data_IF_194167054440
#
_entry.id   IF_194167054440
#
_cell.length_a   1.000
_cell.length_b   1.000
_cell.length_c   1.000
_cell.angle_alpha   90.00
_cell.angle_beta   90.00
_cell.angle_gamma   90.00
#
_symmetry.space_group_name_H-M   'P 1'
#
loop_
_entity.id
_entity.type
_entity.pdbx_description
1 polymer ?
#
# COMPACT_ATOMS: atom_id res chain seq x y z
N UNK A 1 26.63 -1.99 -8.76
CA UNK A 1 25.27 -2.57 -8.03
C UNK A 1 25.24 -2.16 -6.58
N UNK A 2 24.19 -1.19 -5.77
CA UNK A 2 24.07 -0.45 -4.92
C UNK A 2 23.02 -0.70 -4.58
N UNK A 3 22.95 -0.86 -2.94
CA UNK A 3 21.63 -0.99 -2.43
C UNK A 3 21.44 0.42 -1.71
N UNK A 4 20.30 0.75 -1.35
CA UNK A 4 19.45 2.18 -0.72
C UNK A 4 18.21 1.74 0.32
N UNK A 5 18.03 2.03 1.09
CA UNK A 5 16.86 1.60 1.96
C UNK A 5 16.29 3.15 2.25
N UNK A 6 14.66 3.04 2.76
CA UNK A 6 14.35 4.26 2.95
C UNK A 6 12.96 3.53 3.69
N UNK A 7 12.41 4.51 4.73
CA UNK A 7 11.43 4.16 5.17
C UNK A 7 10.38 5.19 5.16
N UNK A 8 8.74 5.13 4.49
CA UNK A 8 7.92 5.98 4.87
C UNK A 8 6.93 5.98 5.67
N UNK A 9 6.52 7.02 6.36
CA UNK A 9 5.54 7.05 7.48
C UNK A 9 4.33 8.06 6.94
N UNK A 10 3.05 7.22 6.94
CA UNK A 10 2.10 7.56 6.29
C UNK A 10 1.11 7.77 7.96
N UNK A 11 0.58 8.69 8.17
CA UNK A 11 -0.36 8.98 9.06
C UNK A 11 -1.77 8.53 8.66
N UNK A 12 -3.07 7.82 8.61
CA UNK A 12 -3.97 7.54 8.40
C UNK A 12 -5.01 7.49 8.85
N UNK A 13 -6.14 8.06 8.20
CA UNK A 13 -7.17 8.88 9.17
C UNK A 13 -8.58 8.03 8.53
N UNK A 14 -8.83 6.49 8.88
CA UNK A 14 -10.25 5.95 8.13
C UNK A 14 -10.01 5.19 7.02
N UNK A 15 -10.71 3.93 6.93
CA UNK A 15 -10.73 2.99 5.77
C UNK A 15 -10.72 3.63 4.48
N UNK A 16 -9.31 3.57 4.03
CA UNK A 16 -9.56 3.79 2.39
C UNK A 16 -7.78 3.67 1.73
N UNK A 17 -8.00 4.01 0.39
CA UNK A 17 -6.42 3.83 -0.30
C UNK A 17 -5.62 5.65 0.01
N UNK A 18 -4.85 5.16 0.49
CA UNK A 18 -3.75 6.79 0.24
C UNK A 18 -2.71 6.45 -0.52
N UNK A 19 -2.92 7.37 -1.66
CA UNK A 19 -1.90 7.40 -2.97
C UNK A 19 -0.42 8.01 -1.77
N UNK A 20 0.29 7.09 -2.40
CA UNK A 20 1.96 7.06 -2.10
C UNK A 20 2.78 7.55 -3.11
N UNK A 21 2.14 7.10 -4.26
CA UNK A 21 3.26 7.37 -5.53
C UNK A 21 4.22 8.82 -5.59
N UNK A 22 3.79 9.79 -4.73
CA UNK A 22 4.53 11.11 -4.93
C UNK A 22 5.60 11.06 -4.10
N UNK A 23 5.71 10.03 -3.29
CA UNK A 23 7.00 9.86 -2.20
C UNK A 23 7.94 9.28 -2.36
N UNK A 24 6.67 8.14 -3.01
CA UNK A 24 8.23 6.88 -3.36
C UNK A 24 8.79 7.36 -4.95
N UNK A 25 8.28 7.91 -5.75
CA UNK A 25 8.88 8.49 -7.00
C UNK A 25 10.00 9.71 -6.47
N UNK A 26 9.68 10.48 -5.79
CA UNK A 26 10.38 11.53 -5.49
C UNK A 26 11.86 11.05 -4.62
N UNK A 27 11.67 10.02 -3.85
CA UNK A 27 13.08 9.32 -3.09
C UNK A 27 13.58 8.44 -4.30
N UNK A 28 12.77 7.53 -4.98
CA UNK A 28 13.83 7.06 -6.51
C UNK A 28 14.08 7.53 -7.19
N UNK A 29 13.63 8.81 -7.97
CA UNK A 29 14.48 9.89 -8.80
C UNK A 29 15.98 10.42 -8.18
N UNK A 30 15.75 10.69 -6.69
CA UNK A 30 16.83 11.08 -6.12
C UNK A 30 17.63 10.29 -5.91
N UNK A 31 17.81 8.92 -6.19
CA UNK A 31 18.82 7.87 -6.04
C UNK A 31 20.17 7.91 -6.36
N UNK A 32 20.30 8.76 -7.33
CA UNK A 32 21.26 9.03 -8.49
C UNK A 32 21.86 7.58 -8.98
N UNK A 33 20.94 6.52 -9.10
CA UNK A 33 20.73 5.14 -9.79
C UNK A 33 19.92 4.98 -10.70
N UNK A 34 20.33 3.85 -11.28
CA UNK A 34 19.78 4.44 -13.10
C UNK A 34 18.87 2.74 -13.28
N UNK A 35 19.61 1.51 -13.16
CA UNK A 35 18.77 0.38 -13.85
C UNK A 35 18.80 -0.34 -12.55
N UNK A 36 17.58 -1.31 -12.07
CA UNK A 36 17.48 -2.17 -11.06
C UNK A 36 16.01 -2.27 -10.96
N UNK A 37 15.81 -2.90 -9.15
CA UNK A 37 14.54 -2.86 -9.01
C UNK A 37 14.12 -2.61 -7.68
N UNK A 38 12.78 -1.58 -7.45
CA UNK A 38 12.47 -1.37 -6.59
C UNK A 38 11.59 -1.84 -5.99
N UNK A 39 11.70 -2.55 -4.08
CA UNK A 39 10.64 -3.30 -3.63
C UNK A 39 10.06 -2.32 -1.85
N UNK A 40 8.72 -2.37 -2.41
CA UNK A 40 8.14 -1.97 -1.54
C UNK A 40 7.10 -2.61 -0.18
N UNK A 41 7.25 -2.67 1.19
CA UNK A 41 7.22 -3.64 2.15
C UNK A 41 6.74 -2.85 2.89
N UNK A 42 5.28 -3.30 3.24
CA UNK A 42 4.75 -2.21 4.52
C UNK A 42 4.34 -3.23 5.50
N UNK A 43 5.17 -2.96 6.82
CA UNK A 43 5.34 -3.50 8.47
C UNK A 43 3.99 -3.73 9.46
N UNK A 44 2.75 -3.98 8.33
CA UNK A 44 1.41 -4.01 9.18
C UNK A 44 0.59 -5.50 8.99
N UNK A 45 -0.27 -5.52 9.66
CA UNK A 45 -1.30 -6.90 9.43
C UNK A 45 -2.86 -6.42 9.17
N UNK A 46 -3.24 -5.03 9.28
CA UNK A 46 -4.37 -4.63 8.87
C UNK A 46 -3.67 -3.24 7.68
N UNK A 47 -3.03 -2.74 7.38
CA UNK A 47 -3.07 -2.30 5.96
C UNK A 47 -2.31 -2.89 5.34
N UNK A 48 -2.25 -2.50 3.75
CA UNK A 48 -1.53 -3.24 2.90
C UNK A 48 -1.25 -2.36 1.69
N UNK A 49 -0.45 -2.96 0.59
CA UNK A 49 -0.39 -2.54 -0.47
C UNK A 49 -0.69 -2.23 -1.82
N UNK A 50 -0.80 -2.20 -3.11
CA UNK A 50 -1.87 -2.28 -4.03
C UNK A 50 -1.05 -0.96 -5.16
N UNK A 51 -0.89 -1.66 -6.35
CA UNK A 51 -1.00 -0.72 -7.37
C UNK A 51 -2.27 -0.73 -8.04
N UNK A 52 -2.82 0.23 -8.44
CA UNK A 52 -4.11 0.46 -9.21
C UNK A 52 -4.13 1.42 -9.95
N UNK A 53 -5.33 1.98 -10.64
CA UNK A 53 -5.33 3.08 -11.18
C UNK A 53 -5.44 4.04 -10.49
N UNK A 54 -5.00 5.55 -10.54
CA UNK A 54 -4.82 6.39 -10.09
C UNK A 54 -5.54 7.95 -10.93
N UNK A 55 -6.52 7.60 -11.57
CA UNK A 55 -7.20 8.68 -12.27
C UNK A 55 -8.52 8.87 -12.09
N UNK A 56 -9.59 8.06 -12.30
CA UNK A 56 -10.91 7.94 -12.30
C UNK A 56 -11.08 7.83 -10.65
N UNK A 57 -11.52 8.61 -10.06
CA UNK A 57 -12.13 7.96 -8.42
C UNK A 57 -12.60 6.84 -8.04
N UNK A 58 -13.80 7.13 -9.10
CA UNK A 58 -14.42 5.57 -8.86
C UNK A 58 -14.07 4.32 -8.95
N UNK A 59 -12.84 4.35 -9.23
CA UNK A 59 -12.50 2.85 -8.89
C UNK A 59 -12.03 2.67 -7.90
N UNK A 60 -11.51 3.59 -6.91
CA UNK A 60 -11.09 3.71 -5.62
C UNK A 60 -12.37 3.41 -4.34
N UNK A 61 -13.72 4.07 -5.33
CA UNK A 61 -15.05 3.75 -4.35
C UNK A 61 -15.50 2.86 -4.56
N UNK A 62 -15.75 1.96 -5.99
CA UNK A 62 -15.75 0.48 -6.21
C UNK A 62 -15.24 -0.04 -5.41
N UNK A 63 -13.54 -0.41 -5.77
CA UNK A 63 -12.97 -1.11 -4.48
C UNK A 63 -13.26 -1.23 -2.97
N UNK A 64 -13.35 -0.09 -2.37
CA UNK A 64 -13.94 -0.23 -1.49
C UNK A 64 -15.65 -0.75 -1.18
N UNK A 65 -16.27 -0.85 -2.22
CA UNK A 65 -17.85 -1.06 -1.93
C UNK A 65 -17.71 -2.49 -2.10
N UNK A 66 -16.86 -3.07 -2.95
CA UNK A 66 -16.66 -4.74 -3.02
C UNK A 66 -16.12 -5.19 -1.98
N UNK A 67 -15.11 -4.92 -1.40
CA UNK A 67 -14.25 -5.24 -0.04
C UNK A 67 -15.61 -4.88 1.18
N UNK A 68 -16.32 -4.09 1.33
CA UNK A 68 -17.32 -3.95 1.85
C UNK A 68 -18.07 -5.06 2.32
N UNK A 69 -18.69 -5.67 0.69
CA UNK A 69 -19.21 -6.87 0.38
C UNK A 69 -18.98 -7.94 0.95
N UNK A 70 -17.81 -8.59 0.67
CA UNK A 70 -17.05 -9.73 0.63
C UNK A 70 -16.13 -10.14 2.05
N UNK A 71 -16.12 -8.98 2.74
CA UNK A 71 -15.57 -9.13 4.08
C UNK A 71 -15.99 -7.90 4.96
N UNK A 72 -17.45 -8.53 5.56
CA UNK A 72 -18.42 -7.62 6.24
C UNK A 72 -17.64 -7.60 7.84
N UNK A 73 -17.20 -6.18 8.56
CA UNK A 73 -17.28 -6.13 9.45
C UNK A 73 -18.15 -6.28 11.04
N UNK A 74 -17.58 -6.87 11.36
CA UNK A 74 -18.61 -7.45 12.72
C UNK A 74 -19.02 -8.53 12.12
N UNK A 75 -18.73 -9.17 11.84
CA UNK A 75 -19.79 -10.78 11.62
C UNK A 75 -19.67 -12.47 12.23
N UNK A 76 -20.51 -12.57 12.45
CA UNK A 76 -21.38 -13.13 13.35
C UNK A 76 -19.75 -14.81 13.78
N UNK A 77 -19.51 -15.11 13.10
CA UNK A 77 -18.19 -15.80 12.43
C UNK A 77 -16.69 -15.72 12.94
N UNK A 78 -16.63 -14.91 13.50
CA UNK A 78 -15.38 -13.93 13.70
C UNK A 78 -14.95 -14.04 15.21
N UNK A 79 -14.11 -14.44 15.72
CA UNK A 79 -13.48 -15.11 17.18
C UNK A 79 -12.48 -13.81 17.51
N UNK A 80 -12.02 -13.37 16.74
CA UNK A 80 -10.89 -12.35 17.11
C UNK A 80 -11.68 -10.93 17.56
N UNK A 81 -12.14 -10.39 18.29
CA UNK A 81 -13.16 -9.55 18.47
C UNK A 81 -12.55 -7.88 19.36
N UNK A 82 -11.78 -8.50 19.81
CA UNK A 82 -11.28 -7.73 21.49
C UNK A 82 -10.79 -6.53 20.69
N UNK A 83 -10.41 -5.71 19.34
CA UNK A 83 -9.63 -4.94 18.94
C UNK A 83 -10.58 -4.10 18.49
N UNK A 84 -11.70 -4.60 18.22
CA UNK A 84 -12.97 -3.97 17.23
C UNK A 84 -13.37 -4.74 16.10
N UNK A 85 -14.80 -4.30 15.57
CA UNK A 85 -15.27 -4.95 14.42
C UNK A 85 -14.58 -5.05 13.59
N UNK A 86 -13.83 -4.08 13.32
CA UNK A 86 -12.98 -4.01 12.06
C UNK A 86 -11.47 -4.49 11.63
N UNK A 87 -11.09 -4.82 12.91
CA UNK A 87 -9.70 -5.57 12.94
C UNK A 87 -9.81 -7.00 12.53
N UNK A 88 -10.88 -7.84 12.59
CA UNK A 88 -10.65 -9.21 11.74
C UNK A 88 -10.97 -8.79 10.49
N UNK A 89 -11.63 -8.10 9.97
CA UNK A 89 -12.05 -7.90 8.40
C UNK A 89 -10.73 -7.07 8.09
N UNK A 90 -9.85 -6.34 8.75
CA UNK A 90 -8.51 -5.71 8.25
C UNK A 90 -7.50 -7.01 8.43
N UNK A 91 -7.40 -8.05 9.06
CA UNK A 91 -6.29 -8.69 8.55
C UNK A 91 -6.69 -9.66 7.74
N UNK A 92 -8.39 -9.89 7.07
CA UNK A 92 -8.60 -10.87 5.93
C UNK A 92 -8.52 -9.97 4.00
N UNK A 93 -8.69 -8.58 4.49
CA UNK A 93 -8.66 -7.57 3.49
C UNK A 93 -7.12 -7.74 3.23
N UNK A 94 -6.28 -7.33 4.34
CA UNK A 94 -4.38 -7.52 4.42
C UNK A 94 -4.30 -8.71 3.40
N UNK A 95 -4.41 -9.62 3.75
CA UNK A 95 -4.49 -11.06 2.87
C UNK A 95 -4.65 -11.41 1.79
N UNK A 96 -5.69 -10.65 1.54
CA UNK A 96 -6.37 -10.42 -0.05
C UNK A 96 -5.91 -9.57 -0.63
N UNK A 97 -4.90 -8.77 -0.25
CA UNK A 97 -4.44 -7.70 -0.51
C UNK A 97 -2.69 -7.98 -0.76
N UNK A 98 -1.66 -6.48 -0.68
CA UNK A 98 -0.12 -7.23 -1.05
C UNK A 98 0.63 -6.49 -0.11
N UNK A 99 1.37 -7.39 0.54
CA UNK A 99 2.43 -6.90 2.03
C UNK A 99 3.72 -6.33 1.05
N UNK A 100 3.92 -6.68 -0.33
CA UNK A 100 4.72 -6.82 -1.30
C UNK A 100 4.90 -6.46 -2.11
N UNK A 101 5.50 -5.41 -2.90
CA UNK A 101 5.83 -4.88 -4.27
C UNK A 101 6.74 -4.67 -4.40
N UNK A 102 7.15 -5.22 -6.31
CA UNK A 102 8.25 -5.19 -6.94
C UNK A 102 8.08 -4.45 -8.56
N UNK A 103 8.71 -3.10 -8.38
CA UNK A 103 8.51 -2.10 -9.41
C UNK A 103 9.84 -2.11 -10.18
N UNK A 104 9.58 -2.54 -11.78
CA UNK A 104 11.28 -2.29 -12.06
C UNK A 104 11.85 -0.41 -11.84
N UNK A 105 12.92 -0.34 -12.18
CA UNK A 105 13.58 0.95 -11.93
C UNK A 105 14.27 0.93 -13.28
N UNK A 106 13.53 2.29 -14.06
CA UNK A 106 14.55 2.01 -15.90
C UNK A 106 14.90 3.73 -15.68
N UNK A 107 16.02 4.07 -16.04
CA UNK A 107 16.63 4.97 -16.68
C UNK A 107 16.02 6.25 -15.56
N UNK A 108 16.59 5.61 -14.17
CA UNK A 108 16.36 6.61 -13.07
C UNK A 108 14.60 6.80 -12.79
N UNK A 109 14.16 5.88 -13.14
CA UNK A 109 12.56 6.53 -12.76
C UNK A 109 11.98 4.70 -12.33
N UNK A 110 10.93 4.80 -11.29
CA UNK A 110 10.35 3.93 -11.51
C UNK A 110 9.11 2.96 -12.53
N UNK A 111 9.20 2.26 -13.11
CA UNK A 111 8.63 2.20 -14.32
C UNK A 111 7.29 1.73 -14.04
N UNK A 112 6.59 3.09 -13.61
CA UNK A 112 4.85 2.51 -13.32
C UNK A 112 4.27 2.94 -14.78
N UNK A 113 3.24 2.33 -15.84
CA UNK A 113 2.51 2.57 -16.64
C UNK A 113 1.52 4.20 -16.01
N UNK A 114 1.21 4.55 -17.09
CA UNK A 114 0.61 5.90 -17.22
C UNK A 114 -0.55 6.22 -15.94
N UNK A 115 -1.17 5.05 -16.02
CA UNK A 115 -2.39 4.91 -14.98
C UNK A 115 -2.66 4.45 -13.79
N UNK A 116 -1.39 3.85 -13.51
CA UNK A 116 -0.36 3.13 -12.48
C UNK A 116 -0.14 4.18 -10.92
N UNK A 117 -1.05 3.93 -9.95
CA UNK A 117 -0.43 4.22 -8.30
C UNK A 117 -0.06 3.52 -7.80
N UNK A 118 0.61 3.93 -6.44
CA UNK A 118 1.08 3.06 -5.58
C UNK A 118 0.07 3.33 -4.03
N UNK A 119 -0.57 2.54 -3.63
CA UNK A 119 -1.28 3.18 -2.70
C UNK A 119 -1.50 2.08 -1.39
N UNK A 120 -1.00 3.07 -0.42
CA UNK A 120 -1.05 2.13 0.87
C UNK A 120 -2.95 2.14 0.97
N UNK A 121 -3.19 0.81 1.39
CA UNK A 121 -4.90 0.42 1.90
C UNK A 121 -4.66 0.53 3.19
N UNK A 122 -5.54 1.26 4.14
CA UNK A 122 -5.82 1.60 5.26
C UNK A 122 -7.19 0.54 5.58
N UNK A 123 -6.81 -0.30 6.39
CA UNK A 123 -8.46 -1.02 6.48
C UNK A 123 -9.09 -1.09 7.92
N UNK A 124 -8.65 -0.04 8.78
CA UNK A 124 -9.23 0.24 10.10
C UNK A 124 -9.54 1.48 10.06
N UNK A 125 -10.59 1.69 10.86
CA UNK A 125 -11.14 2.70 10.64
C UNK A 125 -10.35 4.03 11.54
N UNK A 126 -9.92 3.62 12.89
CA UNK A 126 -9.54 4.78 13.48
C UNK A 126 -7.81 5.18 12.51
N UNK A 127 -7.16 6.17 12.85
CA UNK A 127 -6.25 7.13 12.87
C UNK A 127 -5.05 5.82 13.06
N UNK A 128 -4.16 5.72 12.27
CA UNK A 128 -2.91 5.26 12.96
C UNK A 128 -1.90 6.04 11.75
N UNK A 129 -0.59 5.28 12.44
CA UNK A 129 0.71 5.47 11.68
C UNK A 129 1.21 4.56 10.86
N UNK A 130 1.35 4.20 9.73
CA UNK A 130 2.00 3.25 9.10
C UNK A 130 3.04 3.20 8.10
N UNK A 131 4.29 2.55 8.32
CA UNK A 131 5.37 2.12 7.94
C UNK A 131 5.38 1.24 6.74
N UNK A 132 6.34 1.89 5.69
CA UNK A 132 6.55 1.52 4.42
C UNK A 132 8.04 1.10 3.95
N UNK A 133 8.55 0.24 4.54
CA UNK A 133 9.52 -0.04 3.82
C UNK A 133 9.97 -0.08 2.11
N UNK A 134 11.42 1.07 1.97
CA UNK A 134 11.49 1.38 0.33
C UNK A 134 12.69 0.51 0.13
N UNK A 135 13.23 -0.46 -0.56
CA UNK A 135 14.37 -1.47 -0.91
C UNK A 135 15.40 -1.06 -2.29
N UNK A 136 15.65 -0.24 -3.03
CA UNK A 136 16.25 -0.30 -4.20
C UNK A 136 17.68 -1.06 -4.44
N UNK A 137 17.54 -1.93 -5.32
CA UNK A 137 18.91 -2.38 -5.74
C UNK A 137 19.17 -2.03 -7.38
N UNK A 138 20.09 -1.39 -7.36
CA UNK A 138 20.32 -0.70 -8.74
C UNK A 138 21.82 -0.42 -9.10
N UNK A 139 22.39 0.30 -10.07
CA UNK A 139 23.29 0.56 -10.88
C UNK A 139 23.55 1.81 -11.30
#
# INVERSE_FOLDING_TARGET
MQQLTHKITIKTNGRRLYDITPQVMSWAANSGLNTGLLTLYIQHTSASLLINENYDPDVLVDMDTFFERIVPDGDAMFIHTAEGRDDMPAHIRSALTQTSISIPFIEGKVALGTWQGIFLYEHRFAAHTRNVLLHLIAE
#
